data_IF_914410360268
#
_entry.id   IF_914410360268
#
_cell.length_a   1.000
_cell.length_b   1.000
_cell.length_c   1.000
_cell.angle_alpha   90.00
_cell.angle_beta   90.00
_cell.angle_gamma   90.00
#
_symmetry.space_group_name_H-M   'P 1'
#
loop_
_entity.id
_entity.type
_entity.pdbx_description
1 polymer ?
#
# COMPACT_ATOMS: atom_id res chain seq x y z
N UNK A 1 10.06 2.22 18.45
CA UNK A 1 9.24 2.09 18.02
C UNK A 1 8.53 0.56 18.13
N UNK A 2 6.73 0.59 18.81
CA UNK A 2 6.41 -0.13 19.64
C UNK A 2 5.81 -0.98 18.37
N UNK A 3 6.99 -2.10 18.22
CA UNK A 3 6.51 -2.77 16.79
C UNK A 3 5.14 -3.75 16.52
N UNK A 4 4.89 -4.35 18.07
CA UNK A 4 3.43 -4.76 18.59
C UNK A 4 2.56 -3.78 18.12
N UNK A 5 2.55 -2.42 18.55
CA UNK A 5 1.21 -1.57 17.99
C UNK A 5 1.88 -1.19 16.58
N UNK A 6 2.20 -1.04 15.93
CA UNK A 6 2.95 -0.83 14.47
C UNK A 6 1.72 -1.80 13.60
N UNK A 7 2.21 -3.48 13.87
CA UNK A 7 1.88 -4.24 13.40
C UNK A 7 0.42 -4.39 13.38
N UNK A 8 0.31 -4.19 14.94
CA UNK A 8 -1.44 -4.56 15.12
C UNK A 8 -2.17 -3.22 14.36
N UNK A 9 -1.96 -2.01 13.95
CA UNK A 9 -2.53 -0.99 12.90
C UNK A 9 -2.74 -1.27 11.80
N UNK A 10 -1.12 -1.97 11.17
CA UNK A 10 -0.85 -2.18 9.87
C UNK A 10 -1.51 -3.10 9.25
N UNK A 11 -1.96 -4.64 10.23
CA UNK A 11 -2.66 -5.69 9.61
C UNK A 11 -4.55 -4.83 10.11
N UNK A 12 -4.84 -4.11 10.84
CA UNK A 12 -6.06 -3.95 11.52
C UNK A 12 -6.22 -3.27 9.55
N UNK A 13 -5.44 -2.15 9.06
CA UNK A 13 -6.14 -1.45 7.86
C UNK A 13 -5.87 -2.84 6.87
N UNK A 14 -4.80 -3.75 6.94
CA UNK A 14 -4.92 -5.16 5.98
C UNK A 14 -6.25 -5.47 5.64
N UNK A 15 -7.06 -5.95 7.16
CA UNK A 15 -8.42 -6.65 7.37
C UNK A 15 -9.44 -5.69 6.80
N UNK A 16 -9.45 -3.86 7.33
CA UNK A 16 -10.40 -3.45 6.32
C UNK A 16 -10.26 -3.11 5.31
N UNK A 17 -9.18 -3.65 4.14
CA UNK A 17 -9.21 -3.77 2.73
C UNK A 17 -9.68 -4.71 2.15
N UNK A 18 -8.99 -5.84 2.66
CA UNK A 18 -9.56 -7.24 2.65
C UNK A 18 -10.99 -7.33 2.72
N UNK A 19 -11.67 -6.61 4.09
CA UNK A 19 -13.01 -6.59 3.76
C UNK A 19 -13.63 -6.42 2.92
N UNK A 20 -13.39 -5.10 2.41
CA UNK A 20 -14.20 -4.12 1.73
C UNK A 20 -13.85 -4.59 -0.17
N UNK A 21 -12.70 -5.42 -0.34
CA UNK A 21 -12.56 -5.91 -1.49
C UNK A 21 -13.47 -7.42 -1.69
N UNK A 22 -13.59 -8.05 -0.15
CA UNK A 22 -14.30 -9.24 -0.51
C UNK A 22 -16.11 -8.42 -0.71
N UNK A 23 -16.36 -7.77 0.30
CA UNK A 23 -17.75 -6.67 0.02
C UNK A 23 -17.52 -6.49 -1.39
N UNK A 24 -16.73 -5.81 -2.22
CA UNK A 24 -17.33 -5.16 -3.42
C UNK A 24 -17.08 -5.79 -4.50
N UNK A 25 -16.64 -6.98 -4.59
CA UNK A 25 -16.27 -8.30 -5.60
C UNK A 25 -17.74 -9.49 -5.25
N UNK A 26 -18.13 -9.62 -4.32
CA UNK A 26 -19.12 -10.32 -4.10
C UNK A 26 -20.21 -9.98 -4.02
N UNK A 27 -20.66 -8.85 -3.66
CA UNK A 27 -22.42 -7.84 -4.13
C UNK A 27 -22.00 -7.06 -5.12
N UNK A 28 -21.07 -6.43 -5.63
CA UNK A 28 -21.07 -5.11 -6.65
C UNK A 28 -20.46 -5.73 -7.94
N UNK A 29 -20.42 -4.52 -8.80
CA UNK A 29 -20.35 -5.09 -10.77
C UNK A 29 -19.11 -3.65 -10.69
N UNK A 30 -17.91 -4.42 -10.50
CA UNK A 30 -16.91 -3.14 -11.02
C UNK A 30 -17.15 -2.50 -11.91
N UNK A 31 -17.47 -2.91 -13.04
CA UNK A 31 -17.81 -2.28 -14.17
C UNK A 31 -18.93 -1.29 -14.33
N UNK A 32 -20.10 -1.73 -14.11
CA UNK A 32 -20.99 -0.88 -13.71
C UNK A 32 -20.37 0.45 -12.50
N UNK A 33 -19.99 0.17 -11.45
CA UNK A 33 -20.08 0.69 -10.13
C UNK A 33 -19.15 1.81 -10.06
N UNK A 34 -17.91 1.40 -11.22
CA UNK A 34 -16.46 1.80 -12.00
C UNK A 34 -17.10 3.65 -12.48
N UNK A 35 -18.21 2.83 -13.44
CA UNK A 35 -18.82 4.05 -14.39
C UNK A 35 -19.62 4.97 -13.81
N UNK A 36 -20.39 4.72 -12.80
CA UNK A 36 -20.42 5.66 -12.17
C UNK A 36 -19.81 6.29 -11.08
N UNK A 37 -18.64 6.40 -10.88
CA UNK A 37 -17.73 6.86 -10.13
C UNK A 37 -17.23 7.81 -11.33
N UNK A 38 -16.97 7.38 -12.57
CA UNK A 38 -15.87 8.68 -13.44
C UNK A 38 -16.80 9.54 -13.52
N UNK A 39 -18.86 9.21 -13.64
CA UNK A 39 -19.37 10.28 -14.01
C UNK A 39 -19.80 11.24 -13.21
N UNK A 40 -19.23 11.10 -11.95
CA UNK A 40 -19.26 11.80 -10.81
C UNK A 40 -18.29 12.54 -10.55
N UNK A 41 -17.86 13.38 -10.59
CA UNK A 41 -16.50 14.49 -10.37
C UNK A 41 -16.29 14.63 -9.35
N UNK A 42 -16.81 14.18 -7.91
CA UNK A 42 -16.14 13.75 -7.01
C UNK A 42 -15.78 12.38 -6.81
N UNK A 43 -16.14 11.45 -7.85
CA UNK A 43 -15.53 9.97 -7.91
C UNK A 43 -14.41 10.27 -8.51
N UNK A 44 -13.84 11.16 -9.31
CA UNK A 44 -13.12 11.16 -10.20
C UNK A 44 -11.80 11.60 -9.52
N UNK A 45 -12.01 12.79 -8.35
CA UNK A 45 -10.98 13.62 -7.66
C UNK A 45 -10.66 12.07 -6.53
N UNK A 46 -11.44 11.54 -6.13
CA UNK A 46 -11.14 10.54 -4.89
C UNK A 46 -10.30 9.57 -5.42
N UNK A 47 -10.87 9.07 -6.88
CA UNK A 47 -9.71 8.30 -7.61
C UNK A 47 -8.32 9.04 -7.68
N UNK A 48 -8.42 9.76 -8.02
CA UNK A 48 -6.72 10.96 -8.24
C UNK A 48 -6.24 11.19 -6.60
N UNK A 49 -6.88 11.14 -6.27
CA UNK A 49 -6.44 11.38 -4.83
C UNK A 49 -5.64 10.30 -3.80
N UNK A 50 -6.82 8.85 -4.20
CA UNK A 50 -6.22 7.66 -4.16
C UNK A 50 -4.64 7.03 -4.57
N UNK A 51 -4.64 7.87 -6.19
CA UNK A 51 -3.18 7.07 -6.97
C UNK A 51 -2.53 8.03 -7.13
N UNK A 52 -2.45 9.08 -6.47
CA UNK A 52 -1.39 10.23 -5.90
C UNK A 52 -1.01 9.72 -4.61
N UNK A 53 -2.03 9.19 -3.59
CA UNK A 53 -0.91 8.46 -2.45
C UNK A 53 -0.27 7.37 -3.24
N UNK A 54 -0.91 6.43 -3.95
CA UNK A 54 0.09 5.53 -4.28
C UNK A 54 1.46 6.08 -4.53
N UNK A 55 1.60 6.67 -5.64
CA UNK A 55 2.67 7.26 -6.40
C UNK A 55 3.85 7.74 -4.83
N UNK A 56 2.71 8.36 -4.03
CA UNK A 56 3.87 8.72 -2.74
C UNK A 56 4.71 7.63 -1.73
N UNK A 57 3.20 6.65 -1.70
CA UNK A 57 4.12 5.22 -1.06
C UNK A 57 4.67 4.45 -1.85
N UNK A 58 4.83 4.37 -3.10
CA UNK A 58 6.04 4.33 -4.10
C UNK A 58 7.14 5.10 -4.53
N UNK A 59 6.87 6.19 -4.00
CA UNK A 59 8.73 6.93 -3.75
C UNK A 59 9.21 6.55 -2.56
N UNK A 60 8.33 6.03 -1.39
CA UNK A 60 9.26 5.62 -0.23
C UNK A 60 9.61 4.09 -0.07
N UNK A 61 8.71 3.42 -1.20
CA UNK A 61 8.87 1.88 -1.61
C UNK A 61 10.62 1.94 -2.16
N UNK A 62 10.76 3.21 -3.22
CA UNK A 62 11.94 3.18 -4.18
C UNK A 62 13.06 3.59 -3.57
N UNK A 63 12.96 3.83 -2.74
CA UNK A 63 14.14 4.79 -1.88
C UNK A 63 14.48 3.57 -0.72
N UNK A 64 13.66 2.52 0.09
CA UNK A 64 13.69 1.79 0.55
C UNK A 64 14.27 0.28 -0.18
N UNK A 65 14.06 0.01 -1.11
CA UNK A 65 14.25 -1.19 -1.84
C UNK A 65 15.52 -0.72 -2.79
N UNK A 66 16.53 -1.77 -2.72
CA UNK A 66 17.33 -1.94 -3.74
C UNK A 66 17.68 -2.51 -4.75
N UNK A 67 16.99 -3.68 -4.97
CA UNK A 67 16.91 -4.32 -6.53
C UNK A 67 15.51 -3.56 -7.21
N UNK A 68 15.67 -2.84 -8.17
CA UNK A 68 15.01 -2.84 -9.34
C UNK A 68 13.48 -3.68 -9.35
N UNK A 69 13.84 -4.46 -9.69
CA UNK A 69 12.71 -5.83 -9.81
C UNK A 69 11.79 -5.71 -8.61
N UNK A 70 12.25 -5.55 -7.69
CA UNK A 70 10.98 -5.55 -6.05
C UNK A 70 10.32 -4.41 -6.54
N UNK A 71 10.92 -3.27 -6.73
CA UNK A 71 10.42 -1.83 -6.90
C UNK A 71 9.23 -2.02 -7.73
N UNK A 72 9.83 -2.49 -9.22
CA UNK A 72 8.66 -2.94 -10.50
C UNK A 72 7.69 -3.75 -9.81
N UNK A 73 7.32 -4.62 -9.08
CA UNK A 73 6.79 -5.74 -8.96
C UNK A 73 5.76 -5.13 -7.86
N UNK A 74 6.49 -4.41 -6.86
CA UNK A 74 5.63 -3.76 -5.33
C UNK A 74 5.13 -2.60 -6.46
N UNK A 75 5.26 -1.64 -6.95
CA UNK A 75 4.69 -1.17 -8.18
C UNK A 75 3.20 -1.20 -8.79
N UNK A 76 3.66 -2.32 -9.61
CA UNK A 76 2.45 -3.08 -10.10
C UNK A 76 1.64 -3.67 -9.09
N UNK A 77 2.09 -4.17 -8.07
CA UNK A 77 1.22 -4.55 -7.15
C UNK A 77 0.41 -3.46 -6.32
N UNK A 78 0.74 -2.71 -6.43
CA UNK A 78 0.37 -1.44 -5.45
C UNK A 78 -0.58 -0.62 -6.75
N UNK A 79 -0.38 -0.75 -7.41
CA UNK A 79 -1.14 0.08 -8.89
C UNK A 79 -2.35 -0.79 -9.15
N UNK A 80 -2.44 -2.30 -8.90
CA UNK A 80 -3.59 -2.96 -9.34
C UNK A 80 -3.76 -3.20 -7.95
N UNK A 81 -3.39 -4.07 -7.45
CA UNK A 81 -4.08 -3.97 -5.75
C UNK A 81 -4.37 -3.29 -4.58
N UNK A 82 -3.97 -1.54 -4.79
CA UNK A 82 -4.00 -0.78 -4.20
C UNK A 82 -3.74 -0.88 -2.55
N UNK A 83 -4.62 -0.58 -1.86
CA UNK A 83 -4.12 0.17 -0.50
C UNK A 83 -3.90 -1.30 0.05
N UNK A 84 -4.85 -2.85 -0.15
CA UNK A 84 -3.82 -3.93 0.11
C UNK A 84 -2.52 -4.55 0.19
N UNK A 85 -2.32 -4.10 -1.09
CA UNK A 85 -0.60 -4.52 -1.06
C UNK A 85 0.07 -3.21 -0.68
N UNK A 86 -0.59 -2.20 -0.10
CA UNK A 86 0.48 -0.76 0.34
C UNK A 86 0.59 -1.34 1.84
N UNK A 87 -0.70 -2.16 2.45
CA UNK A 87 -0.33 -2.79 3.79
C UNK A 87 0.81 -3.83 3.91
N UNK A 88 0.67 -5.02 2.77
CA UNK A 88 1.13 -6.01 2.89
C UNK A 88 2.44 -5.59 2.83
N UNK A 89 2.77 -4.79 1.82
CA UNK A 89 4.70 -4.60 1.79
C UNK A 89 4.55 -3.31 3.14
N UNK A 90 3.90 -2.35 3.77
CA UNK A 90 4.45 -2.07 5.13
C UNK A 90 4.87 -2.90 6.48
N UNK A 91 3.83 -4.11 6.39
CA UNK A 91 3.37 -5.19 7.08
C UNK A 91 5.00 -5.59 6.70
N UNK A 92 5.30 -6.35 5.49
CA UNK A 92 6.46 -6.89 5.11
C UNK A 92 8.16 -5.77 5.65
N UNK A 93 8.05 -4.63 5.32
CA UNK A 93 8.69 -3.66 5.78
C UNK A 93 9.36 -3.51 7.54
N UNK A 94 8.00 -3.62 7.87
CA UNK A 94 8.15 -4.12 9.15
C UNK A 94 9.09 -5.22 10.15
N UNK A 95 8.75 -6.37 9.27
CA UNK A 95 8.56 -7.14 9.46
C UNK A 95 10.51 -7.17 9.35
N UNK A 96 10.71 -7.10 8.47
CA UNK A 96 12.44 -7.01 8.05
C UNK A 96 13.21 -5.84 9.21
N UNK A 97 12.61 -4.79 9.45
CA UNK A 97 13.04 -3.72 10.83
C UNK A 97 13.81 -4.65 11.70
N UNK A 98 13.33 -5.37 11.87
CA UNK A 98 14.35 -5.96 13.52
C UNK A 98 13.13 -5.45 14.41
N UNK A 99 12.73 -4.16 14.56
CA UNK A 99 12.15 -3.21 15.53
C UNK A 99 13.16 -1.87 15.76
N UNK A 100 13.76 -1.83 14.55
CA UNK A 100 14.95 -0.37 14.61
C UNK A 100 14.50 0.52 13.01
N UNK A 101 13.98 1.59 13.85
CA UNK A 101 13.07 2.36 12.82
C UNK A 101 13.56 2.59 11.30
N UNK A 102 15.63 3.27 11.38
CA UNK A 102 16.03 3.52 10.47
C UNK A 102 15.98 2.29 9.27
N UNK A 103 15.84 0.78 9.69
CA UNK A 103 15.79 -0.17 9.22
C UNK A 103 14.24 -0.63 8.31
N UNK A 104 13.34 0.38 9.23
CA UNK A 104 12.22 0.21 8.70
C UNK A 104 11.34 1.81 7.56
N UNK A 105 12.41 2.81 7.74
CA UNK A 105 11.96 3.70 6.10
C UNK A 105 13.61 3.21 4.94
N UNK A 106 14.90 3.29 5.69
CA UNK A 106 15.95 2.99 4.56
C UNK A 106 16.21 1.57 3.97
N UNK A 107 15.47 0.49 4.75
CA UNK A 107 15.60 -1.17 4.35
C UNK A 107 16.89 -1.17 4.56
N UNK A 108 18.18 -1.86 3.89
CA UNK A 108 19.50 -2.21 3.51
C UNK A 108 20.27 -1.13 3.97
N UNK A 109 20.07 0.31 3.44
CA UNK A 109 21.19 0.96 3.31
C UNK A 109 21.45 1.79 4.83
N UNK A 110 20.75 1.24 5.33
CA UNK A 110 21.10 1.90 6.99
C UNK A 110 22.79 1.44 6.93
N UNK A 111 23.36 0.02 6.97
CA UNK A 111 24.54 -0.05 6.90
C UNK A 111 25.58 0.65 6.20
N UNK A 112 25.00 1.26 5.50
CA UNK A 112 26.31 2.32 4.52
C UNK A 112 26.49 3.42 4.60
N UNK A 113 26.18 4.33 6.15
CA UNK A 113 26.33 5.40 6.17
C UNK A 113 27.10 5.67 7.57
#
# INVERSE_FOLDING_TARGET
MNHLRARIYLSGLFLVMLTGLIYGFGWGDFWEDGGELMDNPWGIVSLVDVYVGFFLFLGWVWIREDLLLAKLLWAVAILVGGNLFACLYALFALGQSQGKLAHFFLGNKVSSA
#
